data_IF_014406371739
#
_entry.id   IF_014406371739
#
_cell.length_a   1.000
_cell.length_b   1.000
_cell.length_c   1.000
_cell.angle_alpha   90.00
_cell.angle_beta   90.00
_cell.angle_gamma   90.00
#
_symmetry.space_group_name_H-M   'P 1'
#
loop_
_entity.id
_entity.type
_entity.pdbx_description
1 polymer ?
#
# COMPACT_ATOMS: atom_id res chain seq x y z
N UNK A 1 7.13 7.54 -41.62
CA UNK A 1 7.15 8.09 -39.88
C UNK A 1 6.37 7.14 -39.05
N UNK A 2 6.43 6.03 -38.43
CA UNK A 2 5.67 5.46 -37.37
C UNK A 2 5.44 6.72 -35.91
N UNK A 3 4.76 7.50 -36.18
CA UNK A 3 4.28 8.61 -34.30
C UNK A 3 5.04 7.24 -33.52
N UNK A 4 5.61 7.35 -32.97
CA UNK A 4 6.09 6.49 -31.61
C UNK A 4 4.53 6.89 -31.04
N UNK A 5 3.56 6.21 -30.75
CA UNK A 5 2.90 5.96 -29.43
C UNK A 5 3.58 6.41 -27.90
N UNK A 6 3.52 7.56 -27.81
CA UNK A 6 3.96 7.99 -26.46
C UNK A 6 2.84 7.46 -25.57
N UNK A 7 3.50 6.27 -24.41
CA UNK A 7 1.91 6.09 -23.41
C UNK A 7 1.96 7.06 -22.46
N UNK A 8 0.42 7.39 -23.26
CA UNK A 8 -0.21 8.20 -22.43
C UNK A 8 -0.57 8.51 -20.68
N UNK A 9 -0.25 7.20 -20.71
CA UNK A 9 -0.01 7.53 -18.85
C UNK A 9 1.02 7.51 -18.47
N UNK A 10 2.22 7.40 -18.84
CA UNK A 10 3.90 7.98 -18.06
C UNK A 10 4.16 9.45 -17.98
N UNK A 11 2.84 10.23 -18.94
CA UNK A 11 2.88 11.71 -18.57
C UNK A 11 1.99 11.84 -17.11
N UNK A 12 1.27 11.05 -16.88
CA UNK A 12 0.17 11.40 -15.38
C UNK A 12 0.52 10.93 -14.27
N UNK A 13 1.79 9.87 -14.39
CA UNK A 13 2.37 8.82 -13.38
C UNK A 13 3.97 8.79 -13.57
N UNK A 14 4.38 8.21 -12.27
CA UNK A 14 5.87 8.15 -13.05
C UNK A 14 6.23 7.01 -14.03
N UNK A 15 7.22 7.32 -14.92
CA UNK A 15 7.14 6.62 -16.33
C UNK A 15 7.60 4.96 -16.04
N UNK A 16 8.24 4.74 -14.41
CA UNK A 16 8.79 3.42 -14.30
C UNK A 16 8.02 2.76 -13.22
N UNK A 17 6.40 3.41 -13.65
CA UNK A 17 5.13 2.59 -12.66
C UNK A 17 5.17 1.34 -13.26
N UNK A 18 5.27 0.74 -14.66
CA UNK A 18 4.97 -0.80 -14.73
C UNK A 18 6.12 -1.58 -14.01
N UNK A 19 7.25 -0.85 -13.55
CA UNK A 19 8.47 -1.60 -13.28
C UNK A 19 7.49 -1.81 -11.34
N UNK A 20 6.86 -1.16 -10.67
CA UNK A 20 6.96 -1.26 -9.36
C UNK A 20 5.42 -2.08 -9.12
N UNK A 21 4.61 -2.75 -10.55
CA UNK A 21 3.66 -3.52 -10.43
C UNK A 21 4.26 -4.72 -10.39
N UNK A 22 5.57 -4.49 -11.76
CA UNK A 22 6.08 -6.35 -11.53
C UNK A 22 6.92 -6.90 -10.87
N UNK A 23 7.73 -5.68 -10.05
CA UNK A 23 8.27 -6.44 -8.68
C UNK A 23 7.32 -6.41 -7.93
N UNK A 24 6.03 -6.03 -7.64
CA UNK A 24 4.60 -6.28 -6.73
C UNK A 24 4.57 -8.08 -7.40
N UNK A 25 4.19 -8.05 -8.29
CA UNK A 25 3.86 -9.49 -8.80
C UNK A 25 4.74 -10.31 -8.58
N UNK A 26 5.62 -10.67 -8.73
CA UNK A 26 6.96 -11.09 -8.68
C UNK A 26 7.28 -11.67 -6.77
N UNK A 27 6.87 -10.23 -6.30
CA UNK A 27 7.06 -10.64 -4.89
C UNK A 27 5.53 -11.65 -4.48
N UNK A 28 4.81 -11.17 -4.84
CA UNK A 28 3.02 -12.08 -4.77
C UNK A 28 3.39 -13.67 -5.10
N UNK A 29 4.31 -14.14 -6.34
CA UNK A 29 4.51 -15.15 -6.99
C UNK A 29 5.72 -15.84 -5.81
N UNK A 30 6.54 -15.28 -5.27
CA UNK A 30 7.89 -15.77 -4.52
C UNK A 30 7.32 -15.86 -3.12
N UNK A 31 6.36 -14.88 -2.79
CA UNK A 31 6.07 -15.31 -1.34
C UNK A 31 5.37 -16.23 -0.96
N UNK A 32 4.93 -17.73 -2.05
CA UNK A 32 4.64 -18.65 -1.65
C UNK A 32 3.02 -18.08 -0.78
N UNK A 33 2.54 -17.17 -1.38
CA UNK A 33 1.15 -16.83 -0.42
C UNK A 33 0.13 -17.83 -0.88
N UNK A 34 -0.05 -18.74 -0.26
CA UNK A 34 -1.13 -19.54 -0.32
C UNK A 34 -2.05 -19.19 0.11
N UNK A 35 -2.50 -17.83 -0.13
CA UNK A 35 -3.53 -17.09 0.55
C UNK A 35 -4.63 -18.03 0.96
N UNK A 36 -5.46 -19.05 0.39
CA UNK A 36 -6.14 -20.03 0.38
C UNK A 36 -6.41 -20.74 1.65
N UNK A 37 -4.56 -20.92 1.98
CA UNK A 37 -4.53 -21.52 3.73
C UNK A 37 -4.19 -20.66 4.64
N UNK A 38 -4.07 -19.13 4.25
CA UNK A 38 -4.17 -18.23 5.68
C UNK A 38 -2.61 -18.39 6.65
N UNK A 39 -1.74 -18.90 6.04
CA UNK A 39 -0.50 -18.81 6.56
C UNK A 39 0.32 -18.41 5.39
N UNK A 40 1.58 -18.09 5.65
CA UNK A 40 2.94 -17.27 5.28
C UNK A 40 3.98 -18.34 4.71
N UNK A 41 3.81 -18.57 3.10
CA UNK A 41 4.99 -19.33 3.10
C UNK A 41 6.06 -18.50 2.69
N UNK A 42 7.08 -18.22 3.50
CA UNK A 42 8.64 -17.21 2.52
C UNK A 42 9.02 -18.13 2.19
N UNK A 43 10.24 -17.51 1.50
CA UNK A 43 11.58 -18.31 1.01
C UNK A 43 12.19 -18.69 2.29
N UNK A 44 13.23 -19.81 2.23
CA UNK A 44 14.13 -20.26 3.26
C UNK A 44 15.05 -19.11 4.05
N UNK A 45 15.42 -17.82 3.16
CA UNK A 45 16.57 -16.92 3.26
C UNK A 45 15.49 -15.58 4.25
N UNK A 46 14.25 -15.55 3.52
CA UNK A 46 13.54 -14.15 4.22
C UNK A 46 12.49 -15.18 5.87
N UNK A 47 12.53 -16.19 5.53
CA UNK A 47 11.84 -17.24 7.09
C UNK A 47 13.22 -17.26 7.95
N UNK A 48 14.33 -17.82 7.36
CA UNK A 48 15.36 -17.60 8.72
C UNK A 48 15.92 -16.42 9.32
N UNK A 49 15.65 -15.51 8.19
CA UNK A 49 15.77 -13.80 8.49
C UNK A 49 14.81 -13.36 9.76
N UNK A 50 13.66 -13.67 9.44
CA UNK A 50 12.28 -13.63 10.62
C UNK A 50 12.87 -14.47 11.68
N UNK A 51 12.90 -15.54 11.66
CA UNK A 51 13.08 -16.57 13.15
C UNK A 51 14.43 -15.62 13.41
N UNK A 52 15.61 -15.48 13.29
CA UNK A 52 16.64 -14.63 13.68
C UNK A 52 16.07 -13.28 14.83
N UNK A 53 15.18 -12.53 13.93
CA UNK A 53 14.57 -11.13 14.09
C UNK A 53 13.41 -11.78 15.30
N UNK A 54 12.98 -12.79 15.68
CA UNK A 54 12.20 -13.29 16.27
C UNK A 54 10.98 -12.79 15.61
N UNK A 55 9.99 -13.56 14.73
CA UNK A 55 9.25 -13.63 13.89
C UNK A 55 8.32 -12.25 14.58
N UNK A 56 8.20 -11.10 13.73
CA UNK A 56 7.44 -9.75 14.09
C UNK A 56 6.42 -9.94 14.37
N UNK A 57 5.71 -10.47 15.06
CA UNK A 57 3.88 -10.55 14.49
C UNK A 57 3.58 -9.51 13.51
N UNK A 58 3.01 -9.55 12.29
CA UNK A 58 3.20 -8.42 11.21
C UNK A 58 1.84 -7.22 11.84
N UNK A 59 1.31 -7.60 12.67
CA UNK A 59 0.50 -6.46 13.32
C UNK A 59 1.09 -6.78 14.97
N UNK A 60 2.02 -6.07 15.08
CA UNK A 60 3.55 -5.78 15.81
C UNK A 60 3.78 -4.43 15.10
N UNK A 61 3.07 -3.51 15.16
CA UNK A 61 3.01 -2.69 14.38
C UNK A 61 4.57 -2.56 14.29
N UNK A 62 4.76 -2.58 13.00
CA UNK A 62 6.23 -2.24 12.25
C UNK A 62 6.52 -0.52 13.38
N UNK A 63 7.07 -0.75 14.07
CA UNK A 63 7.60 0.36 14.70
C UNK A 63 8.50 1.40 13.98
N UNK A 64 8.30 1.58 13.00
CA UNK A 64 8.28 2.96 12.31
C UNK A 64 7.30 3.89 13.08
N UNK A 65 8.09 4.64 14.06
CA UNK A 65 7.93 5.10 15.17
C UNK A 65 6.61 5.65 15.23
N UNK A 66 5.54 4.79 15.76
CA UNK A 66 3.73 4.78 15.47
C UNK A 66 2.93 6.31 15.94
N UNK A 67 3.92 6.42 17.16
CA UNK A 67 3.80 8.16 17.22
C UNK A 67 4.27 8.92 16.37
N UNK A 68 4.77 9.18 15.62
CA UNK A 68 5.63 10.16 14.59
C UNK A 68 4.71 9.75 13.04
N UNK A 69 4.23 8.74 13.04
CA UNK A 69 3.80 8.35 12.43
C UNK A 69 1.89 8.37 11.94
N UNK A 70 1.65 8.44 13.12
CA UNK A 70 0.49 8.57 13.57
C UNK A 70 -0.16 10.06 13.48
N UNK A 71 0.87 10.71 13.97
CA UNK A 71 0.94 11.94 14.11
C UNK A 71 1.12 12.72 12.53
N UNK A 72 1.84 12.06 11.39
CA UNK A 72 2.56 12.68 10.74
C UNK A 72 0.81 12.50 9.35
N UNK A 73 0.36 10.97 9.87
CA UNK A 73 -0.72 10.40 9.15
C UNK A 73 -2.01 11.42 9.35
N UNK A 74 -2.15 11.67 10.99
CA UNK A 74 -3.01 12.94 11.14
C UNK A 74 -3.05 14.24 11.26
N UNK A 75 -1.74 14.92 10.54
CA UNK A 75 -1.57 16.00 10.06
C UNK A 75 -1.93 15.99 8.72
N UNK A 76 -1.71 15.00 8.18
CA UNK A 76 -1.74 14.84 6.56
C UNK A 76 -3.28 14.79 6.37
N UNK A 77 -4.43 13.78 7.19
CA UNK A 77 -5.28 13.80 7.17
C UNK A 77 -6.18 14.99 7.46
N UNK A 78 -5.37 15.80 8.33
CA UNK A 78 -5.91 17.60 8.69
C UNK A 78 -5.73 17.98 7.85
N UNK A 79 -4.56 18.05 7.16
CA UNK A 79 -4.32 18.80 5.83
C UNK A 79 -4.94 18.32 4.53
N UNK A 80 -5.15 17.12 4.33
CA UNK A 80 -6.01 17.00 3.02
C UNK A 80 -7.69 17.42 3.89
N UNK A 81 -7.98 17.57 4.70
CA UNK A 81 -9.38 17.94 5.47
C UNK A 81 -9.19 19.22 5.09
N UNK A 82 -7.86 20.31 5.37
CA UNK A 82 -7.99 21.85 5.11
C UNK A 82 -8.38 22.37 4.02
N UNK A 83 -9.43 23.29 4.17
CA UNK A 83 -9.03 24.31 3.00
C UNK A 83 -8.39 25.81 3.22
N UNK A 84 -7.65 25.64 4.30
CA UNK A 84 -6.91 26.60 4.79
C UNK A 84 -5.47 26.78 4.28
N UNK A 85 -5.40 27.54 2.66
CA UNK A 85 -4.10 27.69 2.35
C UNK A 85 -2.97 28.01 3.15
N UNK A 86 -3.09 28.58 4.04
CA UNK A 86 -2.20 29.24 5.13
C UNK A 86 -1.71 28.22 6.04
N UNK A 87 -2.99 27.47 6.25
CA UNK A 87 -2.41 25.95 7.11
C UNK A 87 -1.38 24.76 6.09
N UNK A 88 -1.92 24.68 5.16
CA UNK A 88 -1.23 23.73 3.89
C UNK A 88 0.11 24.48 3.99
N UNK A 89 0.58 26.00 3.57
CA UNK A 89 1.69 26.26 3.32
C UNK A 89 2.81 26.34 4.56
N UNK A 90 2.34 26.79 6.03
CA UNK A 90 3.02 26.43 7.17
C UNK A 90 3.47 24.78 7.30
N UNK A 91 2.43 23.65 7.15
CA UNK A 91 3.31 22.55 7.08
C UNK A 91 4.30 22.49 6.28
N UNK A 92 3.82 22.75 4.65
CA UNK A 92 5.37 22.41 4.36
C UNK A 92 6.09 24.32 4.04
N UNK A 93 6.33 24.48 4.55
CA UNK A 93 7.70 25.62 5.09
C UNK A 93 8.27 25.02 6.47
N UNK A 94 7.39 24.63 7.33
CA UNK A 94 7.91 24.07 8.22
C UNK A 94 9.57 23.76 8.30
N UNK A 95 9.84 23.89 9.27
CA UNK A 95 11.62 23.62 9.32
C UNK A 95 11.74 22.40 9.47
N UNK A 96 10.77 21.36 9.86
CA UNK A 96 10.85 19.59 9.54
C UNK A 96 10.58 19.56 8.84
N UNK A 97 9.92 20.32 7.62
CA UNK A 97 9.83 19.50 5.91
C UNK A 97 11.16 20.19 5.57
N UNK A 98 11.38 21.05 5.39
CA UNK A 98 12.58 21.74 4.90
C UNK A 98 13.73 20.44 5.01
N UNK A 99 13.78 20.05 6.39
CA UNK A 99 15.32 19.30 6.21
C UNK A 99 14.54 17.72 5.21
N UNK A 100 13.03 17.38 5.19
CA UNK A 100 12.32 16.45 4.32
C UNK A 100 12.75 16.34 3.10
N UNK A 101 12.78 18.03 2.64
CA UNK A 101 12.97 18.30 1.23
C UNK A 101 14.39 17.96 0.40
N UNK A 102 15.44 18.27 1.22
CA UNK A 102 17.07 17.38 0.89
C UNK A 102 16.47 15.98 0.67
N UNK A 103 15.71 15.83 1.73
CA UNK A 103 15.82 14.17 1.51
C UNK A 103 15.04 13.34 0.35
N UNK A 104 14.12 14.37 -0.46
CA UNK A 104 13.62 13.67 -1.40
C UNK A 104 13.91 14.16 -2.89
N UNK A 105 14.98 14.98 -2.88
CA UNK A 105 16.08 15.66 -3.81
C UNK A 105 17.20 14.73 -3.53
N UNK A 106 17.46 13.88 -2.62
CA UNK A 106 18.69 12.64 -2.47
C UNK A 106 17.79 11.93 -3.20
N UNK A 107 16.85 11.34 -2.46
CA UNK A 107 15.56 10.10 -3.24
C UNK A 107 15.47 10.43 -4.91
N UNK A 108 15.17 11.04 -5.06
CA UNK A 108 15.05 11.47 -6.54
C UNK A 108 16.54 11.33 -7.28
N UNK A 109 17.23 12.12 -7.14
CA UNK A 109 19.00 11.30 -7.67
C UNK A 109 18.99 10.34 -7.81
N UNK A 110 18.88 9.20 -6.74
CA UNK A 110 19.15 7.94 -6.26
C UNK A 110 18.14 6.98 -7.32
N UNK A 111 17.24 7.42 -7.86
CA UNK A 111 16.54 6.87 -8.98
C UNK A 111 17.22 6.25 -9.95
N UNK A 112 17.12 4.67 -10.61
CA UNK A 112 17.88 4.75 -11.58
C UNK A 112 17.21 5.03 -12.88
N UNK A 113 16.15 5.20 -13.09
CA UNK A 113 15.58 5.50 -14.85
C UNK A 113 15.01 6.92 -14.73
N UNK A 114 15.79 7.09 -16.02
CA UNK A 114 16.72 8.88 -16.34
C UNK A 114 14.62 9.54 -16.05
N UNK A 115 13.70 9.25 -16.74
CA UNK A 115 12.71 9.93 -16.97
C UNK A 115 11.81 9.92 -15.50
N UNK A 116 11.65 9.11 -14.76
CA UNK A 116 11.17 9.12 -13.06
C UNK A 116 11.70 9.95 -12.75
N UNK A 117 13.46 10.54 -12.68
CA UNK A 117 13.93 11.67 -12.31
C UNK A 117 13.57 12.58 -12.56
N UNK A 118 13.14 12.91 -14.04
CA UNK A 118 12.43 14.27 -14.62
C UNK A 118 11.05 14.48 -14.06
N UNK A 119 10.39 13.91 -14.12
CA UNK A 119 9.12 13.22 -13.70
C UNK A 119 9.47 14.34 -12.38
N UNK A 120 9.71 13.73 -11.31
CA UNK A 120 9.74 13.91 -9.82
C UNK A 120 10.47 15.52 -9.73
N UNK A 121 11.72 15.34 -10.48
CA UNK A 121 12.25 16.90 -10.50
C UNK A 121 11.11 18.01 -10.94
N UNK A 122 10.69 17.85 -12.24
CA UNK A 122 9.34 18.61 -12.24
C UNK A 122 8.18 18.72 -12.17
N UNK A 123 7.79 17.72 -11.10
CA UNK A 123 6.72 17.78 -10.18
C UNK A 123 7.27 18.16 -8.92
N UNK A 124 8.14 17.60 -8.65
CA UNK A 124 8.03 18.67 -7.21
C UNK A 124 9.05 20.10 -7.59
N UNK A 125 9.27 20.59 -8.34
CA UNK A 125 9.59 21.50 -8.98
C UNK A 125 9.03 23.15 -7.82
N UNK A 126 7.83 22.98 -7.80
CA UNK A 126 7.36 24.05 -6.97
C UNK A 126 7.14 24.03 -5.68
N UNK A 127 8.02 23.06 -4.79
CA UNK A 127 8.67 23.09 -3.65
C UNK A 127 9.81 23.92 -3.52
N UNK A 128 10.61 24.22 -4.61
CA UNK A 128 12.08 24.62 -4.35
C UNK A 128 12.40 25.94 -3.70
N UNK A 129 10.98 26.83 -4.02
CA UNK A 129 10.79 28.27 -2.89
C UNK A 129 9.64 28.34 -2.61
N UNK A 130 9.13 29.12 -1.00
CA UNK A 130 7.80 29.44 -0.77
C UNK A 130 7.01 30.11 -1.64
N UNK A 131 7.49 30.92 -2.48
CA UNK A 131 6.85 31.98 -3.35
C UNK A 131 6.53 31.05 -5.05
N UNK A 132 6.89 29.73 -5.08
CA UNK A 132 6.96 28.84 -6.21
C UNK A 132 5.43 27.91 -5.46
N UNK A 133 5.85 27.67 -4.49
CA UNK A 133 4.79 26.53 -3.29
C UNK A 133 3.42 27.26 -2.98
N UNK A 134 3.83 28.94 -2.85
CA UNK A 134 2.32 29.79 -2.83
C UNK A 134 1.56 30.13 -4.16
N UNK A 135 2.43 30.14 -4.69
CA UNK A 135 1.48 30.25 -6.55
C UNK A 135 1.14 28.72 -7.25
N UNK A 136 1.64 27.99 -6.49
CA UNK A 136 1.43 26.51 -7.27
C UNK A 136 -0.14 26.15 -6.73
N UNK A 137 -0.35 26.13 -5.19
CA UNK A 137 -1.70 26.66 -4.12
C UNK A 137 -2.38 27.82 -4.89
N UNK A 138 -2.00 28.80 -4.82
CA UNK A 138 -2.92 29.87 -5.25
C UNK A 138 -3.56 29.57 -7.02
N UNK A 139 -2.93 28.98 -7.71
CA UNK A 139 -3.97 28.74 -8.90
C UNK A 139 -5.15 27.66 -8.81
N UNK A 140 -5.19 27.04 -8.25
CA UNK A 140 -6.26 25.95 -7.98
C UNK A 140 -7.02 26.60 -6.84
N UNK A 141 -8.37 26.24 -7.14
CA UNK A 141 -9.69 26.44 -6.48
C UNK A 141 -9.80 25.27 -5.37
N UNK A 142 -10.23 25.96 -4.24
CA UNK A 142 -10.58 25.63 -3.05
C UNK A 142 -11.31 23.90 -3.06
N UNK A 143 -11.85 23.53 -4.05
CA UNK A 143 -12.19 22.33 -4.17
C UNK A 143 -11.03 21.21 -4.59
N UNK A 144 -9.93 22.16 -5.38
CA UNK A 144 -8.64 21.07 -5.93
C UNK A 144 -7.36 21.60 -4.96
N UNK A 145 -7.75 22.13 -3.73
CA UNK A 145 -6.68 22.07 -2.73
C UNK A 145 -6.38 20.62 -2.06
N UNK A 146 -7.09 20.13 -2.07
CA UNK A 146 -7.15 18.16 -0.80
C UNK A 146 -6.61 17.68 -1.99
N UNK A 147 -6.86 17.53 -3.33
CA UNK A 147 -6.81 16.62 -4.48
C UNK A 147 -5.03 17.09 -4.76
N UNK A 148 -4.79 18.41 -5.10
CA UNK A 148 -3.52 18.81 -4.49
C UNK A 148 -2.24 17.97 -3.99
N UNK A 149 -2.80 18.26 -2.32
CA UNK A 149 -2.40 17.75 -1.25
C UNK A 149 -2.11 16.25 -1.46
N UNK A 150 -3.03 15.62 -1.32
CA UNK A 150 -3.27 14.15 -1.99
C UNK A 150 -2.37 13.86 -2.85
N UNK A 151 -2.14 14.61 -3.92
CA UNK A 151 -1.28 14.17 -5.50
C UNK A 151 0.08 14.19 -5.14
N UNK A 152 0.33 15.28 -3.79
CA UNK A 152 1.81 15.49 -3.19
C UNK A 152 2.41 14.18 -2.46
N UNK A 153 1.28 13.54 -1.82
CA UNK A 153 1.31 12.85 -0.75
C UNK A 153 1.74 11.47 -1.41
N UNK A 154 1.50 11.63 -2.14
CA UNK A 154 0.71 9.77 -3.41
C UNK A 154 2.32 9.87 -4.03
N UNK A 155 2.62 11.20 -4.84
CA UNK A 155 3.95 11.19 -5.25
C UNK A 155 5.00 10.88 -4.66
N UNK A 156 4.85 11.67 -3.29
CA UNK A 156 6.32 11.09 -2.30
C UNK A 156 6.26 9.43 -1.60
N UNK A 157 5.06 9.36 -1.78
CA UNK A 157 5.05 7.59 -1.11
C UNK A 157 5.80 6.52 -2.55
N UNK A 158 4.86 7.30 -3.96
CA UNK A 158 5.61 6.23 -5.11
C UNK A 158 6.86 6.35 -4.92
N UNK A 159 7.71 7.74 -4.70
CA UNK A 159 8.91 8.03 -5.39
C UNK A 159 9.78 6.82 -4.00
N UNK A 160 9.00 6.78 -2.46
CA UNK A 160 9.68 6.37 -1.73
C UNK A 160 9.59 4.18 -1.69
N UNK A 161 8.77 3.73 -2.51
CA UNK A 161 8.27 2.82 -2.41
C UNK A 161 9.36 2.65 -4.10
N UNK A 162 9.22 3.23 -4.73
CA UNK A 162 10.55 3.37 -6.23
C UNK A 162 11.97 2.86 -5.40
N UNK A 163 12.34 3.80 -4.50
CA UNK A 163 13.78 3.76 -3.68
C UNK A 163 13.82 2.61 -2.84
N UNK A 164 12.86 2.07 -2.33
CA UNK A 164 12.75 1.00 -1.61
C UNK A 164 12.67 -0.30 -2.54
N UNK A 165 12.20 -0.43 -3.53
CA UNK A 165 12.75 -1.67 -4.80
C UNK A 165 13.80 -1.88 -4.83
N UNK A 166 14.79 -0.39 -5.27
CA UNK A 166 15.85 -0.42 -5.17
C UNK A 166 16.73 -1.07 -4.31
N UNK A 167 16.61 -0.64 -3.27
CA UNK A 167 17.08 -1.72 -2.13
C UNK A 167 17.03 -3.31 -2.41
N UNK A 168 15.47 -3.60 -2.84
CA UNK A 168 15.63 -5.26 -2.66
C UNK A 168 16.08 -5.82 -4.08
N UNK A 169 16.50 -5.55 -4.93
CA UNK A 169 17.52 -6.08 -5.83
C UNK A 169 18.83 -5.68 -5.94
N UNK A 170 19.52 -4.86 -5.41
CA UNK A 170 20.73 -4.45 -4.86
C UNK A 170 21.52 -5.29 -3.95
N UNK A 171 21.52 -6.57 -4.48
CA UNK A 171 22.47 -8.08 -3.75
C UNK A 171 23.84 -7.59 -3.26
N UNK A 172 24.66 -6.97 -4.38
CA UNK A 172 25.82 -6.64 -4.34
C UNK A 172 26.87 -5.91 -4.04
N UNK A 173 27.19 -5.32 -2.87
CA UNK A 173 28.30 -4.42 -2.48
C UNK A 173 28.41 -4.03 -0.84
N UNK A 174 29.28 -3.99 -0.52
CA UNK A 174 30.13 -4.52 0.50
C UNK A 174 29.40 -4.14 2.43
N UNK A 175 29.62 -2.75 2.27
CA UNK A 175 29.07 -1.95 3.87
C UNK A 175 27.92 -1.29 3.94
N UNK A 176 26.98 -1.30 2.97
CA UNK A 176 25.70 -0.71 3.33
C UNK A 176 24.55 -2.44 3.60
N UNK A 177 25.75 -3.69 3.72
CA UNK A 177 24.05 -4.48 3.62
C UNK A 177 23.11 -4.60 5.03
N UNK A 178 23.34 -3.86 6.18
CA UNK A 178 22.69 -3.40 6.97
C UNK A 178 21.53 -2.63 6.99
N UNK A 179 21.72 -1.63 6.16
CA UNK A 179 20.62 -1.09 5.95
C UNK A 179 19.78 -1.66 4.65
N UNK A 180 20.51 -2.08 3.72
CA UNK A 180 19.65 -3.00 2.62
C UNK A 180 18.79 -3.80 3.00
N UNK A 181 19.08 -4.94 4.42
CA UNK A 181 18.80 -5.65 4.97
C UNK A 181 17.26 -5.21 5.69
N UNK A 182 17.46 -3.98 6.12
CA UNK A 182 16.59 -3.24 6.92
C UNK A 182 15.32 -2.91 6.00
N UNK A 183 15.78 -2.32 4.89
CA UNK A 183 14.97 -1.62 3.75
C UNK A 183 14.00 -2.75 3.42
N UNK A 184 14.90 -4.06 2.93
CA UNK A 184 14.05 -5.39 2.38
C UNK A 184 13.18 -5.79 3.11
N UNK A 185 13.50 -5.54 5.01
CA UNK A 185 12.46 -6.25 5.37
C UNK A 185 11.18 -5.35 5.76
N UNK A 186 11.33 -4.37 5.90
CA UNK A 186 10.37 -3.20 5.75
C UNK A 186 9.36 -3.52 4.57
N UNK A 187 10.09 -3.29 3.37
CA UNK A 187 9.79 -3.58 2.16
C UNK A 187 8.74 -4.92 2.26
N UNK A 188 9.24 -6.15 2.80
CA UNK A 188 8.44 -7.00 3.18
C UNK A 188 7.06 -7.09 3.64
N UNK A 189 7.68 -7.00 5.24
CA UNK A 189 6.62 -6.26 6.17
C UNK A 189 5.11 -5.32 5.75
N UNK A 190 5.60 -4.28 4.77
CA UNK A 190 4.78 -3.84 3.86
C UNK A 190 3.83 -4.05 2.87
N UNK A 191 4.67 -5.14 2.31
CA UNK A 191 3.78 -5.83 0.94
C UNK A 191 3.15 -6.73 1.54
N UNK A 192 3.07 -7.72 2.34
CA UNK A 192 2.39 -8.68 3.39
C UNK A 192 1.31 -7.78 3.66
N UNK A 193 1.94 -6.83 5.10
CA UNK A 193 0.59 -6.02 6.04
C UNK A 193 -0.55 -5.47 4.41
N UNK A 194 0.12 -5.19 3.31
CA UNK A 194 -0.95 -4.94 2.17
C UNK A 194 -1.32 -5.93 1.34
N UNK A 195 -0.95 -7.31 0.96
CA UNK A 195 -1.68 -8.26 0.33
C UNK A 195 -2.95 -8.89 1.84
N UNK A 196 -2.74 -8.77 3.01
CA UNK A 196 -3.48 -9.63 3.61
C UNK A 196 -4.78 -8.80 3.84
N UNK A 197 -4.38 -6.82 3.76
CA UNK A 197 -5.60 -6.25 3.74
C UNK A 197 -6.06 -6.21 2.94
N UNK A 198 -5.45 -6.71 1.50
CA UNK A 198 -6.13 -6.74 -0.06
C UNK A 198 -7.41 -7.99 0.18
N UNK A 199 -6.64 -9.44 1.05
CA UNK A 199 -7.35 -10.19 0.84
C UNK A 199 -8.89 -9.82 1.51
N UNK A 200 -8.17 -9.36 2.75
CA UNK A 200 -9.56 -9.29 3.80
C UNK A 200 -10.25 -7.99 2.90
N UNK A 201 -10.07 -7.04 2.16
CA UNK A 201 -10.97 -6.44 1.31
C UNK A 201 -11.69 -7.04 0.17
N UNK A 202 -11.11 -7.90 -0.69
CA UNK A 202 -11.83 -9.02 -1.27
C UNK A 202 -13.01 -10.03 -0.85
N UNK A 203 -12.68 -10.42 0.34
CA UNK A 203 -13.29 -11.19 1.10
C UNK A 203 -14.70 -10.97 1.60
N UNK A 204 -14.29 -9.76 3.00
CA UNK A 204 -15.34 -8.95 3.87
C UNK A 204 -15.16 -7.54 3.72
N UNK A 205 -15.49 -7.16 2.52
CA UNK A 205 -15.27 -5.64 2.06
C UNK A 205 -14.56 -4.69 3.05
N UNK A 206 -13.83 -5.32 3.80
CA UNK A 206 -12.74 -4.20 5.10
C UNK A 206 -11.97 -4.57 5.09
N UNK A 207 -11.00 -3.56 5.58
CA UNK A 207 -9.26 -4.29 6.19
C UNK A 207 -9.26 -5.13 6.66
N UNK A 208 -8.46 -5.96 7.02
CA UNK A 208 -7.65 -6.52 7.81
C UNK A 208 -7.63 -5.76 9.10
N UNK A 209 -6.98 -4.55 9.30
CA UNK A 209 -6.97 -3.46 10.25
C UNK A 209 -8.04 -2.90 11.01
N UNK A 210 -8.91 -2.94 10.20
CA UNK A 210 -10.47 -2.17 10.39
C UNK A 210 -11.05 -3.73 11.38
N UNK A 211 -10.96 -4.93 10.49
CA UNK A 211 -11.38 -5.91 11.42
C UNK A 211 -11.03 -6.54 12.65
N UNK A 212 -9.59 -5.66 12.69
CA UNK A 212 -9.12 -6.01 14.28
C UNK A 212 -9.47 -4.59 15.14
N UNK A 213 -9.84 -3.57 15.13
CA UNK A 213 -10.25 -2.63 15.59
C UNK A 213 -11.27 -3.00 16.26
N UNK A 214 -12.52 -3.82 15.07
CA UNK A 214 -13.76 -3.78 16.00
C UNK A 214 -13.33 -5.24 16.88
N UNK A 215 -12.53 -5.78 16.32
CA UNK A 215 -12.57 -7.41 17.34
C UNK A 215 -11.80 -6.48 18.20
N UNK A 216 -10.49 -6.00 18.59
CA UNK A 216 -10.35 -5.49 20.05
C UNK A 216 -11.78 -4.72 21.04
N UNK A 217 -13.12 -4.29 20.25
CA UNK A 217 -13.98 -3.88 20.91
C UNK A 217 -15.05 -4.27 21.09
N UNK A 218 -14.37 -6.04 20.93
CA UNK A 218 -15.42 -6.67 21.27
C UNK A 218 -16.08 -7.43 20.55
N UNK A 219 -16.25 -6.87 19.27
CA UNK A 219 -17.17 -7.76 18.16
C UNK A 219 -16.00 -9.34 17.53
N UNK A 220 -16.68 -10.05 18.22
CA UNK A 220 -16.21 -11.63 17.74
C UNK A 220 -16.80 -12.00 15.87
N UNK A 221 -17.63 -11.48 15.61
CA UNK A 221 -17.78 -11.49 14.53
C UNK A 221 -16.61 -11.13 13.35
N UNK A 222 -15.88 -9.74 13.66
CA UNK A 222 -14.84 -9.15 12.65
C UNK A 222 -13.61 -10.32 13.47
N UNK A 223 -13.16 -10.90 14.21
CA UNK A 223 -12.44 -11.15 15.44
C UNK A 223 -12.37 -12.48 14.20
N UNK A 224 -13.26 -13.21 13.98
CA UNK A 224 -13.48 -14.49 13.22
C UNK A 224 -13.28 -14.31 11.37
N UNK A 225 -13.48 -13.36 11.27
CA UNK A 225 -13.43 -12.78 9.79
C UNK A 225 -11.58 -12.84 9.82
N UNK A 226 -11.14 -11.96 10.74
CA UNK A 226 -9.63 -11.55 10.63
C UNK A 226 -9.02 -12.89 11.13
N UNK A 227 -9.04 -14.22 11.49
CA UNK A 227 -8.57 -15.03 11.64
C UNK A 227 -8.73 -15.59 10.18
N UNK A 228 -9.76 -15.73 9.76
CA UNK A 228 -9.77 -16.70 8.78
C UNK A 228 -8.65 -16.10 7.45
N UNK A 229 -8.38 -14.48 7.63
CA UNK A 229 -7.27 -14.43 7.05
C UNK A 229 -5.84 -14.34 7.43
N UNK A 230 -5.47 -14.37 8.60
CA UNK A 230 -4.03 -14.08 8.98
C UNK A 230 -4.37 -15.24 10.74
N UNK A 231 -3.91 -16.76 10.37
CA UNK A 231 -4.23 -17.31 11.45
C UNK A 231 -2.77 -17.37 12.17
N UNK A 232 -1.71 -16.45 12.48
CA UNK A 232 -1.00 -15.77 13.23
C UNK A 232 -1.28 -14.74 14.10
N UNK A 233 -2.70 -14.04 13.84
CA UNK A 233 -3.93 -13.97 14.70
C UNK A 233 -3.60 -14.21 16.16
N UNK A 234 -3.16 -15.73 16.72
CA UNK A 234 -3.06 -16.45 17.83
C UNK A 234 -2.27 -15.91 18.42
N UNK A 235 -0.80 -15.31 18.41
CA UNK A 235 0.16 -14.87 18.89
C UNK A 235 -0.09 -13.36 19.71
N UNK A 236 -0.96 -12.64 19.29
CA UNK A 236 -1.87 -11.56 19.99
C UNK A 236 -2.17 -11.26 21.53
N UNK A 237 -1.89 -11.13 22.24
CA UNK A 237 -1.89 -11.26 23.61
C UNK A 237 -3.55 -11.15 24.44
N UNK A 238 -4.06 -10.02 23.69
CA UNK A 238 -5.89 -8.94 23.76
C UNK A 238 -6.34 -10.40 23.27
N UNK A 239 -5.85 -11.03 21.76
CA UNK A 239 -6.96 -12.20 21.27
C UNK A 239 -6.37 -13.69 22.32
N UNK A 240 -5.39 -14.22 22.98
CA UNK A 240 -5.19 -15.15 23.97
C UNK A 240 -6.44 -14.36 25.15
N UNK A 241 -6.16 -13.86 25.76
CA UNK A 241 -6.98 -12.91 26.71
C UNK A 241 -8.41 -13.42 26.57
N UNK A 242 -8.85 -12.79 25.14
CA UNK A 242 -10.51 -13.07 24.89
C UNK A 242 -11.00 -14.78 24.68
N UNK A 243 -9.83 -15.58 23.87
CA UNK A 243 -9.86 -17.18 24.20
C UNK A 243 -9.92 -17.64 25.65
N UNK A 244 -9.31 -17.27 26.10
CA UNK A 244 -9.26 -17.73 27.78
C UNK A 244 -10.51 -17.39 28.25
N UNK A 245 -10.92 -16.28 28.21
CA UNK A 245 -12.45 -15.75 28.98
C UNK A 245 -13.49 -17.08 28.02
N UNK A 246 -13.78 -17.02 26.83
CA UNK A 246 -14.84 -17.71 26.36
C UNK A 246 -14.39 -19.60 26.63
N UNK A 247 -13.03 -19.88 27.32
CA UNK A 247 -12.83 -21.43 27.75
C UNK A 247 -13.28 -21.03 29.19
N UNK A 248 -13.15 -20.02 29.94
CA UNK A 248 -13.52 -20.38 31.18
C UNK A 248 -15.20 -19.75 31.78
N UNK A 249 -15.74 -19.36 30.59
CA UNK A 249 -16.70 -19.61 30.69
C UNK A 249 -17.85 -20.82 29.39
N UNK A 250 -17.34 -21.46 29.47
CA UNK A 250 -18.38 -22.49 28.73
C UNK A 250 -18.85 -22.03 26.87
N UNK A 251 -18.02 -20.96 26.47
CA UNK A 251 -18.68 -20.62 25.52
C UNK A 251 -17.81 -21.11 24.17
N UNK A 252 -19.34 -22.84 24.03
CA UNK A 252 -19.16 -23.77 22.71
C UNK A 252 -19.26 -23.19 21.76
N UNK A 253 -20.22 -22.06 21.30
CA UNK A 253 -20.48 -21.11 20.43
C UNK A 253 -19.19 -20.00 19.78
N UNK A 254 -18.52 -20.15 20.68
CA UNK A 254 -17.38 -19.20 20.54
C UNK A 254 -16.32 -20.08 19.45
N UNK A 255 -15.80 -20.89 20.24
CA UNK A 255 -15.11 -22.24 19.91
C UNK A 255 -15.69 -22.85 17.98
N UNK A 256 -17.11 -23.23 18.48
CA UNK A 256 -17.27 -23.69 16.92
C UNK A 256 -16.95 -22.42 15.73
N UNK A 257 -17.51 -21.53 16.33
CA UNK A 257 -17.57 -20.69 15.14
C UNK A 257 -16.00 -19.69 14.80
N UNK A 258 -15.34 -19.98 15.94
CA UNK A 258 -13.45 -19.81 15.99
C UNK A 258 -13.04 -21.13 14.98
N UNK A 259 -13.36 -22.11 15.17
CA UNK A 259 -13.00 -23.69 14.62
C UNK A 259 -13.73 -23.22 13.28
N UNK A 260 -14.58 -23.06 12.98
CA UNK A 260 -14.79 -22.57 11.26
C UNK A 260 -13.71 -21.98 10.43
N UNK A 261 -14.19 -20.81 11.12
CA UNK A 261 -13.16 -19.83 10.56
C UNK A 261 -12.03 -19.61 10.73
N UNK A 262 -10.92 -21.33 11.51
CA UNK A 262 -9.53 -21.72 10.82
C UNK A 262 -9.39 -22.57 9.82
N UNK A 263 -10.73 -23.03 9.80
CA UNK A 263 -11.07 -24.12 8.42
C UNK A 263 -11.46 -23.16 7.19
N UNK A 264 -11.73 -22.28 7.26
CA UNK A 264 -12.14 -21.69 6.18
C UNK A 264 -11.23 -20.90 5.04
N UNK A 265 -11.05 -21.42 3.87
CA UNK A 265 -9.65 -20.60 3.22
C UNK A 265 -10.23 -18.81 2.89
N UNK A 266 -9.65 -18.00 2.57
CA UNK A 266 -10.06 -16.22 2.72
C UNK A 266 -10.57 -16.56 1.00
N UNK A 267 -10.01 -17.15 0.08
CA UNK A 267 -10.18 -16.85 -1.21
C UNK A 267 -10.91 -18.32 -1.95
N UNK A 268 -11.98 -18.62 -2.28
CA UNK A 268 -12.24 -19.49 -2.85
C UNK A 268 -12.65 -19.93 -4.18
N UNK A 269 -11.98 -18.93 -4.87
CA UNK A 269 -11.67 -18.74 -6.54
C UNK A 269 -10.59 -17.71 -6.73
N UNK A 270 -10.27 -18.88 -8.16
CA UNK A 270 -9.23 -17.98 -9.06
C UNK A 270 -7.88 -16.36 -8.55
N UNK A 271 -7.04 -17.37 -9.01
CA UNK A 271 -5.54 -16.63 -8.05
C UNK A 271 -5.44 -15.25 -8.96
N UNK A 272 -6.10 -15.36 -10.45
CA UNK A 272 -5.77 -14.75 -11.39
C UNK A 272 -6.28 -13.50 -10.96
N UNK A 273 -7.77 -13.57 -10.65
CA UNK A 273 -8.35 -12.18 -10.41
C UNK A 273 -8.10 -11.46 -9.00
N UNK A 274 -7.46 -12.28 -8.21
CA UNK A 274 -6.76 -11.89 -7.20
C UNK A 274 -5.67 -10.82 -6.91
N UNK A 275 -5.01 -11.51 -8.11
CA UNK A 275 -3.63 -9.93 -8.67
C UNK A 275 -4.11 -9.38 -9.15
N UNK A 276 -4.75 -9.20 -10.45
CA UNK A 276 -5.69 -7.93 -10.76
C UNK A 276 -6.37 -7.57 -9.35
N UNK A 277 -6.78 -7.30 -8.81
CA UNK A 277 -8.00 -7.14 -7.75
C UNK A 277 -6.08 -6.33 -6.42
N UNK A 278 -5.83 -7.24 -6.43
CA UNK A 278 -4.08 -6.46 -5.29
C UNK A 278 -3.91 -5.57 -5.88
N UNK A 279 -3.26 -6.01 -7.06
CA UNK A 279 -2.45 -4.19 -7.85
C UNK A 279 -3.74 -3.38 -7.91
N UNK A 280 -5.35 -3.24 -8.35
CA UNK A 280 -5.90 -2.13 -8.59
C UNK A 280 -6.16 -1.27 -7.19
N UNK A 281 -6.16 -2.26 -6.01
CA UNK A 281 -6.35 -1.90 -4.26
C UNK A 281 -5.28 -1.52 -4.12
N UNK A 282 -3.90 -1.84 -4.31
CA UNK A 282 -2.60 -1.28 -3.64
C UNK A 282 -2.27 -0.25 -4.45
N UNK A 283 -2.43 0.19 -5.30
CA UNK A 283 -1.61 1.23 -6.13
C UNK A 283 -2.80 1.97 -6.83
N UNK A 284 -3.90 1.96 -6.73
CA UNK A 284 -5.08 3.12 -6.35
C UNK A 284 -4.56 4.61 -6.86
N UNK A 285 -4.46 4.23 -5.06
CA UNK A 285 -4.01 6.02 -4.83
C UNK A 285 -2.35 6.42 -5.15
N UNK A 286 -2.04 5.66 -5.70
CA UNK A 286 -0.38 5.85 -5.62
C UNK A 286 -0.14 6.37 -7.20
N UNK A 287 -1.11 6.14 -7.56
CA UNK A 287 -1.37 6.69 -9.75
C UNK A 287 -2.36 6.24 -10.32
N UNK A 288 -2.61 4.97 -9.67
CA UNK A 288 -3.09 4.57 -11.00
C UNK A 288 -4.72 4.88 -11.08
N UNK A 289 -5.50 5.42 -10.09
CA UNK A 289 -6.41 6.14 -10.14
C UNK A 289 -6.65 7.42 -11.03
N UNK A 290 -5.44 8.18 -11.32
CA UNK A 290 -5.25 9.20 -12.29
C UNK A 290 -5.33 8.68 -13.82
N UNK A 291 -5.21 7.60 -14.46
CA UNK A 291 -5.77 7.05 -15.74
C UNK A 291 -6.67 6.68 -15.97
N UNK A 292 -6.82 7.08 -17.46
CA UNK A 292 -8.51 6.76 -17.66
C UNK A 292 -8.06 5.06 -18.39
N UNK A 293 -9.10 5.01 -17.95
CA UNK A 293 -9.83 3.27 -18.45
C UNK A 293 -9.06 2.45 -19.37
N UNK A 294 -8.89 2.98 -20.79
CA UNK A 294 -7.83 2.49 -21.64
C UNK A 294 -6.48 2.59 -20.97
N UNK A 295 -6.02 3.19 -21.08
CA UNK A 295 -4.27 3.65 -20.37
C UNK A 295 -3.80 2.53 -19.11
N UNK A 296 -5.00 2.34 -18.10
CA UNK A 296 -4.77 1.74 -16.99
C UNK A 296 -5.03 0.10 -17.61
N UNK A 297 -6.34 0.02 -18.05
CA UNK A 297 -5.87 -1.41 -19.01
C UNK A 297 -4.82 -2.02 -19.78
N UNK A 298 -4.37 -0.73 -20.69
CA UNK A 298 -2.96 -0.67 -21.66
C UNK A 298 -1.52 -1.41 -20.46
N UNK A 299 -1.70 -0.11 -19.34
CA UNK A 299 -0.33 -0.38 -18.39
C UNK A 299 -0.35 -1.85 -17.57
N UNK A 300 -1.74 -2.20 -17.20
CA UNK A 300 -1.60 -3.64 -16.11
C UNK A 300 -1.49 -5.12 -17.33
N UNK A 301 -2.25 -4.92 -18.71
CA UNK A 301 -1.74 -5.82 -19.34
C UNK A 301 -0.23 -5.67 -20.05
N UNK A 302 0.31 -4.69 -20.05
CA UNK A 302 1.75 -4.71 -20.44
C UNK A 302 2.90 -4.77 -19.19
N UNK A 303 2.20 -4.99 -17.77
CA UNK A 303 3.04 -5.33 -16.76
C UNK A 303 2.76 -6.99 -16.79
N UNK A 304 1.79 -7.74 -17.85
CA UNK A 304 1.81 -9.20 -17.93
C UNK A 304 0.12 -9.33 -16.44
N UNK A 305 -0.66 -8.73 -16.55
CA UNK A 305 -1.55 -9.08 -15.63
C UNK A 305 -2.99 -9.29 -16.28
N UNK A 306 -3.21 -10.67 -16.29
CA UNK A 306 -4.42 -11.27 -16.40
C UNK A 306 -5.77 -10.05 -16.59
N UNK A 307 -6.59 -9.45 -17.55
CA UNK A 307 -7.80 -8.45 -17.20
C UNK A 307 -8.35 -9.14 -18.04
N UNK A 308 -9.54 -8.57 -18.06
CA UNK A 308 -11.14 -8.68 -18.73
C UNK A 308 -10.39 -8.54 -20.08
N UNK A 309 -11.27 -9.31 -20.95
CA UNK A 309 -10.52 -9.19 -22.59
C UNK A 309 -10.96 -7.73 -23.29
N UNK A 310 -11.66 -7.18 -22.94
CA UNK A 310 -12.08 -5.63 -23.46
C UNK A 310 -11.74 -4.33 -22.18
N UNK A 311 -11.76 -3.19 -22.88
CA UNK A 311 -11.90 -2.51 -21.67
C UNK A 311 -13.23 -2.13 -21.30
N UNK A 312 -14.41 -2.19 -21.59
CA UNK A 312 -15.56 -1.98 -21.26
C UNK A 312 -15.94 -3.24 -20.10
N UNK A 313 -15.86 -4.21 -20.53
CA UNK A 313 -15.50 -5.00 -19.55
C UNK A 313 -14.62 -5.08 -18.41
N UNK A 314 -13.80 -4.57 -18.15
CA UNK A 314 -12.72 -4.17 -17.69
C UNK A 314 -12.96 -2.67 -16.85
N UNK A 315 -13.50 -1.42 -17.67
CA UNK A 315 -14.73 -0.65 -16.79
C UNK A 315 -15.59 -1.05 -15.83
N UNK A 316 -16.24 -1.61 -15.50
CA UNK A 316 -17.55 -2.43 -14.98
C UNK A 316 -16.54 -3.23 -14.47
N UNK A 317 -15.66 -3.50 -14.34
CA UNK A 317 -14.85 -4.28 -12.94
C UNK A 317 -14.36 -3.72 -12.00
N UNK A 318 -13.82 -2.44 -12.86
CA UNK A 318 -12.74 -1.28 -11.83
C UNK A 318 -14.37 -0.39 -10.89
N UNK A 319 -15.65 0.06 -11.94
CA UNK A 319 -16.53 0.38 -11.19
C UNK A 319 -17.63 -0.28 -9.92
N UNK A 320 -17.36 -2.25 -10.07
CA UNK A 320 -17.52 -2.40 -9.05
C UNK A 320 -16.65 -2.37 -7.61
N UNK A 321 -15.62 -2.55 -8.23
CA UNK A 321 -14.88 -2.38 -6.86
C UNK A 321 -14.85 -0.77 -6.26
N UNK A 322 -14.79 -0.11 -6.81
CA UNK A 322 -15.44 1.38 -6.22
C UNK A 322 -16.72 1.06 -5.50
N UNK A 323 -18.11 0.82 -6.09
CA UNK A 323 -18.97 0.68 -5.40
C UNK A 323 -19.48 -0.17 -4.22
N UNK A 324 -18.51 -1.38 -4.32
CA UNK A 324 -18.21 -2.02 -2.75
C UNK A 324 -17.18 -1.33 -2.11
N UNK A 325 -16.53 0.12 -2.31
CA UNK A 325 -15.65 0.65 -1.16
C UNK A 325 -14.08 0.16 -0.71
N UNK A 326 -14.10 -0.37 -1.94
CA UNK A 326 -12.66 -1.75 -1.97
C UNK A 326 -11.45 -0.64 -2.65
N UNK A 327 -11.92 0.17 -3.27
CA UNK A 327 -10.93 1.72 -3.66
C UNK A 327 -11.31 2.68 -3.95
N UNK A 328 -11.22 4.11 -3.47
CA UNK A 328 -12.18 5.54 -3.95
C UNK A 328 -11.71 5.97 -4.43
N UNK A 329 -13.47 6.72 -5.07
CA UNK A 329 -14.08 7.51 -6.25
C UNK A 329 -13.45 9.08 -6.12
N UNK A 330 -11.85 9.03 -6.31
CA UNK A 330 -10.90 10.31 -6.40
C UNK A 330 -11.65 11.04 -7.68
N UNK A 331 -11.99 10.56 -8.28
CA UNK A 331 -11.92 11.75 -9.77
C UNK A 331 -12.85 10.82 -10.50
#
# INVERSE_FOLDING_TARGET
MQTEKTDGWKEKIDPDFDELIKVYLDFIDRSHINVNTGYLCLDDDSLNFLKHEGYPSFHKKIKYDYEYNKKLTKDIIKLGASNDIEYILKFFTAKKFEQKKSYLLKMIHGLPNKESKEYYRMFFSFFETEEKLKSYFDRRPERDLKRCVFDVVMNISTLMIQVMLKGYWDTENDESIKRKRLDRLNLIKISLSEVFNTVSSITHKKSLDGLLEEAEKGNDESLFKAIQIDKRLFDLNWLRKRIRKAFYAGDASFFKKLGMAIEKTPLENDIEYTKLNSILISFWGLGLCKLNNQELWELLKSCGVIVQDDPESFRKHVKRLIENKMIDDFY
#
